data_IF_090911366722
#
_entry.id   IF_090911366722
#
_cell.length_a   1.000
_cell.length_b   1.000
_cell.length_c   1.000
_cell.angle_alpha   90.00
_cell.angle_beta   90.00
_cell.angle_gamma   90.00
#
_symmetry.space_group_name_H-M   'P 1'
#
loop_
_entity.id
_entity.type
_entity.pdbx_description
1 polymer ?
#
# COMPACT_ATOMS: atom_id res chain seq x y z
N UNK A 1 -1.36 -6.66 -26.71
CA UNK A 1 -2.21 -4.87 -26.90
C UNK A 1 -3.20 -4.97 -25.77
N UNK A 2 -3.15 -4.51 -25.23
CA UNK A 2 -4.52 -4.30 -24.11
C UNK A 2 -5.69 -3.94 -24.89
N UNK A 3 -7.22 -4.39 -25.22
CA UNK A 3 -7.66 -4.16 -25.68
C UNK A 3 -8.69 -3.31 -24.89
N UNK A 4 -8.82 -2.29 -24.64
CA UNK A 4 -9.71 -0.51 -24.14
C UNK A 4 -10.79 -0.93 -23.63
N UNK A 5 -11.60 -1.52 -25.16
CA UNK A 5 -12.94 -2.03 -25.30
C UNK A 5 -13.50 -2.52 -23.94
N UNK A 6 -12.29 -3.45 -23.49
CA UNK A 6 -12.61 -3.74 -22.31
C UNK A 6 -12.42 -3.91 -20.96
N UNK A 7 -11.74 -2.20 -21.37
CA UNK A 7 -11.70 -1.70 -19.47
C UNK A 7 -12.89 -1.44 -18.98
N UNK A 8 -12.83 -2.05 -17.15
CA UNK A 8 -13.93 -1.18 -16.76
C UNK A 8 -14.08 -0.02 -16.37
N UNK A 9 -15.55 0.07 -16.41
CA UNK A 9 -16.09 2.03 -16.80
C UNK A 9 -14.93 2.45 -15.59
N UNK A 10 -14.37 4.28 -15.53
CA UNK A 10 -13.98 4.75 -14.81
C UNK A 10 -14.67 5.74 -13.76
N UNK A 11 -14.90 5.30 -12.59
CA UNK A 11 -15.52 6.10 -11.78
C UNK A 11 -14.10 7.82 -11.84
N UNK A 12 -15.41 8.72 -11.50
CA UNK A 12 -14.63 10.10 -10.83
C UNK A 12 -13.84 9.86 -9.93
N UNK A 13 -12.59 10.40 -9.64
CA UNK A 13 -11.68 10.46 -8.62
C UNK A 13 -11.01 9.06 -8.97
N UNK A 14 -10.59 8.00 -10.06
CA UNK A 14 -9.88 7.18 -9.87
C UNK A 14 -8.29 7.65 -10.25
N UNK A 15 -8.21 8.52 -11.41
CA UNK A 15 -6.85 8.36 -11.78
C UNK A 15 -6.80 9.68 -10.62
N UNK A 16 -7.47 10.40 -9.48
CA UNK A 16 -7.38 11.61 -8.44
C UNK A 16 -5.65 11.29 -8.19
N UNK A 17 -4.64 11.73 -7.63
CA UNK A 17 -3.76 11.30 -6.70
C UNK A 17 -4.74 11.10 -5.47
N UNK A 18 -3.98 10.25 -4.47
CA UNK A 18 -4.83 10.40 -2.97
C UNK A 18 -4.74 11.48 -2.43
N UNK A 19 -5.41 11.89 -1.57
CA UNK A 19 -5.45 13.29 -1.58
C UNK A 19 -4.94 13.11 -0.07
N UNK A 20 -4.65 12.22 0.53
CA UNK A 20 -3.75 11.69 1.53
C UNK A 20 -3.23 11.34 1.49
N UNK A 21 -1.29 11.37 1.20
CA UNK A 21 -0.50 10.26 0.95
C UNK A 21 -0.80 9.87 2.33
N UNK A 22 -0.65 8.53 2.19
CA UNK A 22 -0.78 7.05 3.05
C UNK A 22 0.22 7.91 4.07
N UNK A 23 -0.11 8.07 4.76
CA UNK A 23 1.06 7.96 6.22
C UNK A 23 1.84 6.62 6.86
N UNK A 24 2.93 7.32 6.46
CA UNK A 24 4.18 6.46 6.11
C UNK A 24 3.45 5.62 7.11
N UNK A 25 3.21 3.88 6.90
CA UNK A 25 3.25 2.84 7.91
C UNK A 25 4.30 3.09 7.80
N UNK A 26 5.01 3.14 9.17
CA UNK A 26 6.80 2.63 9.27
C UNK A 26 7.13 1.48 8.89
N UNK A 27 7.53 1.61 7.96
CA UNK A 27 8.32 0.20 7.26
C UNK A 27 9.26 0.03 8.11
N UNK A 28 9.01 -1.10 8.91
CA UNK A 28 9.53 -1.63 10.19
C UNK A 28 11.30 -1.70 9.45
N UNK A 29 12.09 -1.15 10.18
CA UNK A 29 13.41 -1.55 10.09
C UNK A 29 13.98 -2.81 9.27
N UNK A 30 14.21 -3.08 8.26
CA UNK A 30 14.75 -4.36 7.57
C UNK A 30 15.96 -4.46 7.50
N UNK A 31 16.96 -5.86 7.78
CA UNK A 31 17.96 -5.52 7.27
C UNK A 31 18.18 -5.99 5.83
N UNK A 32 19.68 -6.65 5.44
CA UNK A 32 19.98 -6.75 4.68
C UNK A 32 19.33 -7.70 3.67
N UNK A 33 18.60 -8.90 4.49
CA UNK A 33 18.37 -10.07 3.87
C UNK A 33 16.58 -9.40 3.65
N UNK A 34 16.29 -8.57 4.17
CA UNK A 34 14.84 -7.62 4.06
C UNK A 34 13.94 -8.19 5.94
N UNK A 35 14.31 -9.04 6.58
CA UNK A 35 14.02 -9.67 7.42
C UNK A 35 13.92 -8.51 8.65
N UNK A 36 12.85 -8.32 9.47
CA UNK A 36 12.26 -7.20 10.37
C UNK A 36 13.77 -7.21 11.11
N UNK A 37 14.03 -6.34 11.51
CA UNK A 37 15.72 -5.78 12.65
C UNK A 37 15.03 -6.27 13.80
N UNK A 38 13.50 -5.74 14.04
CA UNK A 38 12.82 -5.69 15.15
C UNK A 38 11.88 -7.42 15.11
N UNK A 39 12.48 -8.00 16.21
CA UNK A 39 12.09 -9.44 16.58
C UNK A 39 10.70 -9.38 17.02
N UNK A 40 9.54 -8.02 17.58
CA UNK A 40 8.98 -7.37 18.08
C UNK A 40 7.63 -7.86 17.26
N UNK A 41 7.46 -8.70 16.83
CA UNK A 41 6.17 -9.35 15.71
C UNK A 41 4.80 -8.81 16.49
N UNK A 42 4.95 -7.33 16.17
CA UNK A 42 3.60 -6.73 16.57
C UNK A 42 3.35 -6.87 15.12
N UNK A 43 1.96 -7.77 15.30
CA UNK A 43 0.78 -7.86 14.21
C UNK A 43 0.33 -6.59 14.71
N UNK A 44 0.00 -5.67 13.56
CA UNK A 44 -0.67 -4.33 13.41
C UNK A 44 -2.10 -4.51 13.32
N UNK A 45 -2.76 -5.09 14.43
CA UNK A 45 -4.03 -5.38 14.20
C UNK A 45 -4.50 -4.25 15.35
N UNK A 46 -4.30 -2.87 15.27
CA UNK A 46 -4.84 -1.76 15.50
C UNK A 46 -6.23 -1.91 15.04
N UNK A 47 -7.23 -2.33 15.21
CA UNK A 47 -8.65 -2.38 15.68
C UNK A 47 -9.53 -0.81 14.98
N UNK A 48 -9.85 -1.82 13.84
CA UNK A 48 -11.51 -1.20 13.36
C UNK A 48 -11.90 0.59 14.07
#
# INVERSE_FOLDING_TARGET
MANEKNRPPQHPGQNDPPEHPRNSIRQRDTDASGDPKDDSGEDNQQKK
#
